data_IF_690978040701
#
_entry.id   IF_690978040701
#
_cell.length_a   1.000
_cell.length_b   1.000
_cell.length_c   1.000
_cell.angle_alpha   90.00
_cell.angle_beta   90.00
_cell.angle_gamma   90.00
#
_symmetry.space_group_name_H-M   'P 1'
#
loop_
_entity.id
_entity.type
_entity.pdbx_description
1 polymer ?
#
# COMPACT_ATOMS: atom_id res chain seq x y z
N UNK A 1 15.83 -6.50 14.86
CA UNK A 1 14.58 -6.33 14.58
C UNK A 1 13.83 -7.41 14.82
N UNK A 2 12.96 -7.75 15.14
CA UNK A 2 11.69 -8.64 14.60
C UNK A 2 10.51 -8.32 14.66
N UNK A 3 9.72 -9.14 13.92
CA UNK A 3 8.47 -8.97 13.27
C UNK A 3 7.21 -9.57 13.96
N UNK A 4 6.41 -8.51 14.80
CA UNK A 4 5.95 -9.58 15.98
C UNK A 4 4.29 -9.59 15.14
N UNK A 5 4.09 -11.09 14.66
CA UNK A 5 2.75 -11.49 13.68
C UNK A 5 1.71 -11.35 14.31
N UNK A 6 0.95 -11.75 13.12
CA UNK A 6 -0.62 -11.63 13.13
C UNK A 6 -1.25 -12.63 13.01
N UNK A 7 -0.75 -13.87 14.26
CA UNK A 7 -1.88 -15.44 13.88
C UNK A 7 -2.92 -15.13 13.72
N UNK A 8 -4.29 -13.91 14.26
CA UNK A 8 -5.13 -14.56 14.31
C UNK A 8 -5.53 -12.83 12.97
N UNK A 9 -4.59 -12.72 11.93
CA UNK A 9 -4.65 -11.78 11.16
C UNK A 9 -6.01 -12.18 10.20
N UNK A 10 -7.52 -11.23 10.01
CA UNK A 10 -8.23 -11.26 9.06
C UNK A 10 -7.98 -11.62 7.65
N UNK A 11 -8.48 -12.78 7.13
CA UNK A 11 -8.53 -13.40 5.57
C UNK A 11 -9.70 -12.92 5.07
N UNK A 12 -10.62 -12.86 5.43
CA UNK A 12 -12.09 -11.92 4.89
C UNK A 12 -12.65 -10.51 5.67
N UNK A 13 -13.47 -10.24 5.25
CA UNK A 13 -14.01 -9.21 5.58
C UNK A 13 -14.65 -9.48 6.97
N UNK A 14 -15.93 -10.34 6.78
CA UNK A 14 -16.04 -11.04 8.17
C UNK A 14 -15.52 -11.32 9.42
N UNK A 15 -14.07 -11.35 9.32
CA UNK A 15 -13.50 -11.46 10.81
C UNK A 15 -12.29 -10.64 10.88
N UNK A 16 -12.70 -9.25 10.02
CA UNK A 16 -11.87 -8.10 10.30
C UNK A 16 -12.35 -7.41 11.55
N UNK A 17 -11.98 -7.21 12.54
CA UNK A 17 -11.74 -6.30 13.45
C UNK A 17 -12.42 -6.69 14.53
N UNK A 18 -12.69 -7.88 14.81
CA UNK A 18 -13.21 -9.03 15.73
C UNK A 18 -12.70 -8.66 16.97
N UNK A 19 -13.20 -9.80 18.23
CA UNK A 19 -12.49 -9.79 19.19
C UNK A 19 -11.19 -10.20 19.04
N UNK A 20 -11.21 -11.59 18.75
CA UNK A 20 -9.53 -11.83 18.62
C UNK A 20 -8.72 -11.20 17.98
N UNK A 21 -8.59 -10.77 16.97
CA UNK A 21 -8.10 -9.59 16.17
C UNK A 21 -7.65 -8.49 17.38
N UNK A 22 -8.59 -8.02 18.12
CA UNK A 22 -8.09 -7.30 19.52
C UNK A 22 -7.80 -7.38 20.51
N UNK A 23 -7.87 -8.54 20.43
CA UNK A 23 -7.17 -9.20 21.74
C UNK A 23 -5.75 -9.84 21.41
N UNK A 24 -5.29 -10.32 20.08
CA UNK A 24 -4.38 -9.92 19.46
C UNK A 24 -3.10 -9.18 19.84
N UNK A 25 -3.84 -7.80 19.27
CA UNK A 25 -3.17 -6.27 19.07
C UNK A 25 -3.07 -6.36 20.21
N UNK A 26 -3.88 -6.56 21.59
CA UNK A 26 -2.88 -6.18 22.96
C UNK A 26 -1.81 -7.00 23.69
N UNK A 27 -2.07 -8.61 23.06
CA UNK A 27 -0.99 -9.54 23.44
C UNK A 27 0.30 -8.68 22.64
N UNK A 28 0.42 -8.34 21.28
CA UNK A 28 1.40 -7.47 20.98
C UNK A 28 2.02 -6.44 21.84
N UNK A 29 1.00 -5.68 21.89
CA UNK A 29 1.64 -4.66 22.71
C UNK A 29 2.54 -4.88 24.28
N UNK A 30 2.04 -6.01 24.39
CA UNK A 30 2.78 -6.32 25.90
C UNK A 30 3.95 -7.19 25.53
N UNK A 31 4.01 -7.78 24.14
CA UNK A 31 5.32 -8.50 23.59
C UNK A 31 6.20 -7.25 23.00
N UNK A 32 5.84 -6.20 22.59
CA UNK A 32 6.65 -4.75 21.80
C UNK A 32 7.83 -4.40 23.77
N UNK A 33 7.07 -4.41 24.69
CA UNK A 33 7.53 -4.18 26.01
C UNK A 33 8.61 -4.68 26.17
N UNK A 34 8.42 -6.14 26.04
CA UNK A 34 9.56 -7.08 26.75
C UNK A 34 10.38 -6.90 25.90
N UNK A 35 10.82 -7.12 23.99
CA UNK A 35 11.37 -7.21 23.60
C UNK A 35 12.26 -6.01 23.79
N UNK A 36 11.60 -4.63 23.52
CA UNK A 36 12.25 -3.47 24.15
C UNK A 36 12.87 -3.22 25.37
N UNK A 37 12.43 -4.10 26.68
CA UNK A 37 13.64 -4.57 27.90
C UNK A 37 14.85 -5.16 27.43
N UNK A 38 14.76 -5.91 26.15
CA UNK A 38 15.62 -7.02 25.81
C UNK A 38 16.34 -6.07 24.76
N UNK A 39 16.12 -5.19 24.49
CA UNK A 39 17.19 -4.14 23.32
C UNK A 39 17.06 -4.50 22.41
N UNK A 40 15.95 -5.49 21.80
CA UNK A 40 15.79 -5.40 20.58
C UNK A 40 14.27 -4.55 20.00
N UNK A 41 15.02 -4.22 18.62
CA UNK A 41 13.99 -3.35 17.92
C UNK A 41 13.23 -4.56 17.49
N UNK A 42 11.66 -3.77 17.50
CA UNK A 42 10.08 -4.22 16.81
C UNK A 42 9.51 -3.53 15.57
N UNK A 43 9.20 -4.45 15.12
CA UNK A 43 7.87 -4.07 14.23
C UNK A 43 6.61 -4.90 14.37
N UNK A 44 5.51 -4.26 14.11
CA UNK A 44 4.24 -5.36 14.48
C UNK A 44 3.59 -5.43 13.00
N UNK A 45 2.82 -6.69 13.08
CA UNK A 45 2.05 -6.66 11.84
C UNK A 45 0.95 -6.54 12.04
N UNK A 46 -0.47 -6.19 11.01
CA UNK A 46 -1.70 -6.36 11.29
C UNK A 46 -2.27 -6.54 10.03
N UNK A 47 -3.54 -5.81 9.55
CA UNK A 47 -5.15 -6.61 9.06
C UNK A 47 -4.28 -7.00 7.68
N UNK A 48 -5.03 -7.83 7.15
CA UNK A 48 -5.05 -8.69 5.43
C UNK A 48 -6.30 -8.13 4.49
N UNK A 49 -7.51 -7.91 5.62
CA UNK A 49 -8.89 -7.70 4.87
C UNK A 49 -9.33 -6.79 5.88
N UNK A 50 -9.95 -5.79 5.78
CA UNK A 50 -10.80 -5.02 6.35
C UNK A 50 -11.40 -4.13 5.38
N UNK A 51 -12.69 -3.69 5.66
CA UNK A 51 -13.97 -2.87 5.04
C UNK A 51 -13.20 -1.55 5.39
N UNK A 52 -13.24 -0.91 4.89
CA UNK A 52 -12.52 0.85 4.42
C UNK A 52 -12.63 1.93 5.39
N UNK A 53 -14.26 1.77 5.73
CA UNK A 53 -13.90 3.03 6.83
C UNK A 53 -13.85 2.38 8.58
N UNK A 54 -13.50 0.97 8.55
CA UNK A 54 -12.66 0.68 9.98
C UNK A 54 -10.94 0.71 9.94
N UNK A 55 -10.37 0.57 8.91
CA UNK A 55 -9.22 0.82 8.96
C UNK A 55 -8.41 2.25 9.63
N UNK A 56 -8.91 3.18 9.39
CA UNK A 56 -8.55 4.44 9.88
C UNK A 56 -8.44 4.42 11.25
N UNK A 57 -9.08 3.57 12.41
CA UNK A 57 -10.06 3.23 13.79
C UNK A 57 -8.72 1.94 13.67
N UNK A 58 -8.30 0.96 13.30
CA UNK A 58 -7.29 -0.17 13.75
C UNK A 58 -6.39 0.41 13.67
N UNK A 59 -5.99 1.11 12.77
CA UNK A 59 -4.46 1.88 12.61
C UNK A 59 -4.19 2.69 14.04
N UNK A 60 -4.71 3.82 14.52
CA UNK A 60 -5.49 4.58 15.12
C UNK A 60 -4.98 3.49 16.82
N UNK A 61 -5.70 2.70 16.79
CA UNK A 61 -6.17 1.59 18.17
C UNK A 61 -4.72 0.95 18.16
N UNK A 62 -3.96 0.21 17.14
CA UNK A 62 -2.71 -0.37 17.05
C UNK A 62 -1.50 0.63 17.64
N UNK A 63 -1.30 1.89 17.18
CA UNK A 63 -0.55 2.99 17.66
C UNK A 63 -0.60 3.04 19.26
N UNK A 64 -2.01 3.24 19.74
CA UNK A 64 -2.45 3.11 21.09
C UNK A 64 -1.68 1.78 22.06
N UNK A 65 -2.18 0.58 21.09
CA UNK A 65 -2.09 -0.49 22.02
C UNK A 65 -0.37 -1.00 22.11
N UNK A 66 0.47 -0.98 20.80
CA UNK A 66 1.29 -1.29 20.82
C UNK A 66 2.43 0.08 20.80
N UNK A 67 2.28 0.66 21.84
CA UNK A 67 3.12 1.82 22.10
C UNK A 67 4.02 2.61 20.66
N UNK A 68 3.25 3.04 20.09
CA UNK A 68 3.85 2.91 18.39
C UNK A 68 4.55 2.53 17.91
N UNK A 69 4.81 1.26 18.31
CA UNK A 69 5.65 0.63 17.32
C UNK A 69 5.45 0.49 15.73
N UNK A 70 6.45 0.62 14.93
CA UNK A 70 6.03 0.32 13.39
C UNK A 70 4.85 -0.89 13.34
N UNK A 71 4.42 -0.46 12.32
CA UNK A 71 2.91 -1.52 11.70
C UNK A 71 3.32 -1.45 10.29
N UNK A 72 3.61 -2.62 10.13
CA UNK A 72 3.63 -3.36 8.80
C UNK A 72 1.78 -3.90 8.55
N UNK A 73 1.36 -3.25 7.60
CA UNK A 73 -0.05 -3.93 7.23
C UNK A 73 0.27 -4.45 5.57
N UNK A 74 -0.96 -5.85 5.59
CA UNK A 74 -0.76 -6.53 4.16
C UNK A 74 -2.19 -5.96 3.57
N UNK A 75 -2.02 -5.30 3.00
CA UNK A 75 -2.81 -4.18 2.64
C UNK A 75 -3.57 -2.98 3.17
N UNK A 76 -4.64 -2.92 3.60
CA UNK A 76 -5.94 -4.35 3.87
C UNK A 76 -6.64 -4.25 2.37
N UNK A 77 -6.85 -5.79 1.97
CA UNK A 77 -7.63 -5.65 0.83
C UNK A 77 -9.32 -5.34 1.26
N UNK A 78 -9.79 -3.77 0.72
CA UNK A 78 -11.16 -3.14 1.29
C UNK A 78 -12.58 -4.13 0.70
N UNK A 79 -12.24 -5.48 -0.12
CA UNK A 79 -13.44 -6.59 -0.70
C UNK A 79 -12.73 -7.91 -0.60
N UNK A 80 -13.61 -8.50 -0.57
CA UNK A 80 -13.27 -10.46 -1.05
C UNK A 80 -13.91 -10.70 -2.14
N UNK A 81 -14.71 -9.59 -3.29
CA UNK A 81 -15.05 -9.95 -4.26
C UNK A 81 -14.26 -9.77 -4.97
N UNK A 82 -12.65 -9.11 -5.14
CA UNK A 82 -11.93 -8.93 -6.33
C UNK A 82 -10.68 -10.03 -6.73
N UNK A 83 -11.59 -10.61 -6.56
CA UNK A 83 -10.43 -12.19 -6.93
C UNK A 83 -9.56 -11.82 -8.22
N UNK A 84 -8.69 -12.01 -8.66
CA UNK A 84 -7.46 -11.45 -9.56
C UNK A 84 -7.14 -10.11 -9.43
N UNK A 85 -7.52 -9.24 -8.51
CA UNK A 85 -7.35 -7.68 -8.68
C UNK A 85 -7.02 -7.54 -7.08
N UNK A 86 -6.69 -8.38 -6.49
CA UNK A 86 -6.47 -7.91 -5.01
C UNK A 86 -5.15 -7.61 -4.72
N UNK A 87 -4.38 -6.87 -5.63
CA UNK A 87 -3.16 -5.62 -6.07
C UNK A 87 -4.07 -4.50 -5.66
N UNK A 88 -5.39 -4.59 -6.61
CA UNK A 88 -5.96 -3.02 -6.03
C UNK A 88 -6.89 -2.97 -5.27
N UNK A 89 -7.36 -4.10 -4.93
CA UNK A 89 -8.43 -3.64 -3.33
C UNK A 89 -7.18 -3.67 -1.99
N UNK A 90 -5.90 -4.10 -2.63
CA UNK A 90 -5.19 -3.71 -1.46
C UNK A 90 -4.36 -2.51 -1.30
N UNK A 91 -4.31 -1.79 -2.59
CA UNK A 91 -3.85 -0.55 -3.15
C UNK A 91 -4.38 0.90 -2.08
N UNK A 92 -6.16 -0.18 -2.27
CA UNK A 92 -6.95 1.44 -1.88
C UNK A 92 -6.92 1.57 -0.22
N UNK A 93 -6.94 -0.12 0.10
CA UNK A 93 -6.64 -0.36 1.46
C UNK A 93 -5.53 0.42 2.19
N UNK A 94 -4.07 -0.10 1.56
CA UNK A 94 -2.93 0.85 1.40
C UNK A 94 -2.95 2.36 1.75
N UNK A 95 -3.14 2.68 0.97
CA UNK A 95 -3.67 4.37 0.66
C UNK A 95 -3.96 4.94 2.18
N UNK A 96 -5.12 4.33 2.53
CA UNK A 96 -6.27 4.98 3.80
C UNK A 96 -4.95 4.53 4.87
N UNK A 97 -4.53 3.45 5.00
CA UNK A 97 -3.88 2.73 6.33
C UNK A 97 -2.67 3.72 6.48
N UNK A 98 -1.95 3.68 4.99
CA UNK A 98 0.07 4.13 5.48
C UNK A 98 -0.80 6.28 5.49
N UNK A 99 -2.02 6.30 5.37
CA UNK A 99 -2.36 7.80 5.64
C UNK A 99 -2.96 7.40 7.24
N UNK A 100 -3.56 6.70 7.51
CA UNK A 100 -3.77 7.48 8.95
C UNK A 100 -2.72 6.59 10.42
N UNK A 101 -1.61 6.07 9.44
CA UNK A 101 -0.67 5.56 10.63
C UNK A 101 0.24 4.25 10.02
N UNK A 102 0.22 3.47 9.59
CA UNK A 102 0.69 2.11 9.18
C UNK A 102 2.25 3.18 8.46
N UNK A 103 3.30 2.70 8.71
CA UNK A 103 4.36 2.44 8.72
C UNK A 103 5.09 1.87 7.11
N UNK A 104 4.23 0.54 7.14
CA UNK A 104 4.95 -0.28 6.25
C UNK A 104 3.69 -1.43 5.09
N UNK A 105 4.05 -1.32 4.08
CA UNK A 105 2.67 -1.87 3.24
C UNK A 105 3.41 -3.20 2.63
N UNK A 106 2.76 -4.07 2.80
CA UNK A 106 2.94 -5.59 2.18
C UNK A 106 2.32 -5.06 0.59
N UNK A 107 2.78 -5.71 -0.47
CA UNK A 107 2.51 -5.75 -2.01
C UNK A 107 1.74 -6.85 -1.28
N UNK A 108 0.39 -6.83 -2.11
CA UNK A 108 -0.60 -8.42 -3.21
C UNK A 108 -0.52 -8.33 -4.23
N UNK A 109 -0.07 -9.35 -4.74
CA UNK A 109 -0.47 -9.78 -6.42
C UNK A 109 -1.27 -10.07 -7.08
N UNK A 110 -2.25 -9.75 -8.01
CA UNK A 110 -3.64 -10.49 -8.79
C UNK A 110 -3.42 -11.79 -8.93
N UNK A 111 -2.65 -12.49 -8.05
CA UNK A 111 -2.69 -14.43 -7.79
C UNK A 111 -2.79 -14.72 -6.40
N UNK A 112 -3.09 -13.52 -5.73
CA UNK A 112 -3.51 -13.67 -3.97
C UNK A 112 -4.75 -14.64 -4.29
N UNK A 113 -4.72 -15.27 -3.21
CA UNK A 113 -5.88 -16.71 -2.92
C UNK A 113 -6.22 -17.07 -3.93
N UNK A 114 -5.09 -17.11 -5.34
CA UNK A 114 -5.21 -18.08 -6.40
C UNK A 114 -4.08 -19.04 -6.35
N UNK A 115 -3.03 -18.71 -6.77
CA UNK A 115 -1.95 -19.39 -7.17
C UNK A 115 -0.77 -18.80 -6.90
N UNK A 116 0.79 -19.56 -6.52
CA UNK A 116 2.16 -18.35 -6.60
C UNK A 116 1.99 -17.94 -7.78
N UNK A 117 2.58 -16.73 -7.44
CA UNK A 117 2.97 -15.26 -8.46
C UNK A 117 4.36 -15.84 -9.33
N UNK A 118 3.84 -15.02 -10.25
CA UNK A 118 4.86 -14.91 -10.99
C UNK A 118 5.43 -13.52 -11.25
N UNK A 119 6.68 -13.29 -11.90
CA UNK A 119 7.40 -12.28 -12.22
C UNK A 119 6.71 -10.92 -11.96
N UNK A 120 5.42 -11.27 -13.13
CA UNK A 120 5.00 -10.14 -13.68
C UNK A 120 3.65 -9.59 -12.60
N UNK A 121 2.86 -10.58 -11.71
CA UNK A 121 1.93 -10.65 -10.83
C UNK A 121 2.86 -9.58 -9.72
N UNK A 122 4.16 -9.91 -9.64
CA UNK A 122 5.20 -9.41 -8.41
C UNK A 122 5.11 -7.83 -8.77
N UNK A 123 5.62 -7.81 -10.19
CA UNK A 123 5.27 -6.13 -10.65
C UNK A 123 4.31 -5.52 -10.25
N UNK A 124 3.37 -6.05 -10.75
CA UNK A 124 1.84 -5.17 -10.73
C UNK A 124 1.26 -5.09 -9.58
N UNK A 125 1.54 -6.15 -8.40
CA UNK A 125 1.16 -5.73 -7.14
C UNK A 125 2.20 -4.42 -6.30
N UNK A 126 3.76 -4.54 -6.56
CA UNK A 126 4.73 -3.50 -5.99
C UNK A 126 4.25 -2.26 -7.03
N UNK A 127 3.53 -2.38 -8.27
CA UNK A 127 3.42 -1.35 -8.63
C UNK A 127 2.37 -0.07 -8.10
N UNK A 128 1.56 -1.09 -7.82
CA UNK A 128 -0.05 -1.09 -6.89
C UNK A 128 0.32 -0.24 -5.62
N UNK A 129 0.90 -1.00 -5.01
CA UNK A 129 1.45 -0.55 -3.66
C UNK A 129 2.20 0.63 -3.70
N UNK A 130 3.34 0.98 -4.67
CA UNK A 130 4.10 1.65 -4.76
C UNK A 130 3.09 3.22 -4.73
N UNK A 131 1.76 2.99 -5.62
CA UNK A 131 1.14 4.26 -5.69
C UNK A 131 0.37 4.24 -4.33
N UNK A 132 -0.10 3.62 -3.71
CA UNK A 132 -0.61 3.87 -2.86
C UNK A 132 0.12 4.28 -1.18
N UNK A 133 2.00 3.65 -1.61
CA UNK A 133 2.26 4.59 -0.43
C UNK A 133 2.70 5.84 -1.40
N UNK A 134 3.24 6.42 -2.17
CA UNK A 134 2.89 7.94 -2.37
C UNK A 134 2.04 8.54 -2.16
N UNK A 135 0.60 8.29 -2.63
CA UNK A 135 -0.79 8.86 -2.41
C UNK A 135 -0.55 9.27 -0.44
N UNK A 136 -0.40 8.02 0.12
CA UNK A 136 -0.50 8.05 1.44
C UNK A 136 0.63 9.46 1.91
N UNK A 137 2.04 9.91 1.60
CA UNK A 137 3.08 10.43 1.40
C UNK A 137 2.30 11.88 1.28
N UNK A 138 1.96 11.99 0.17
CA UNK A 138 1.26 13.51 -0.53
C UNK A 138 0.17 13.69 0.94
N UNK A 139 -0.98 13.10 1.05
CA UNK A 139 -1.99 13.01 2.24
C UNK A 139 -0.75 13.36 3.64
N UNK A 140 -0.26 13.21 3.87
CA UNK A 140 0.59 13.32 5.53
C UNK A 140 1.51 14.88 5.43
N UNK A 141 1.14 15.57 4.05
CA UNK A 141 2.62 16.30 4.06
C UNK A 141 3.76 16.06 4.03
N UNK A 142 4.45 14.80 3.69
CA UNK A 142 5.68 14.51 3.98
C UNK A 142 6.61 15.60 2.72
N UNK A 143 7.78 16.14 3.23
CA UNK A 143 8.63 16.85 2.50
C UNK A 143 8.75 16.04 1.51
N UNK A 144 8.54 17.20 -0.05
CA UNK A 144 9.03 16.97 -1.16
C UNK A 144 8.19 15.49 -2.01
N UNK A 145 7.02 14.80 -0.95
CA UNK A 145 6.62 13.51 -1.57
C UNK A 145 5.83 14.24 -2.91
N UNK A 146 5.37 15.49 -2.98
CA UNK A 146 4.76 16.23 -4.14
C UNK A 146 5.37 16.34 -5.40
N UNK A 147 7.17 16.80 -5.40
CA UNK A 147 8.13 17.25 -6.12
C UNK A 147 8.06 16.73 -7.22
N UNK A 148 7.54 15.10 -7.79
CA UNK A 148 7.53 14.84 -9.20
C UNK A 148 6.56 14.54 -9.64
N UNK A 149 5.11 14.69 -8.77
CA UNK A 149 3.73 15.49 -9.63
C UNK A 149 3.90 16.13 -10.10
N UNK A 150 4.34 17.57 -9.56
CA UNK A 150 4.37 19.03 -9.73
C UNK A 150 5.42 18.69 -11.03
N UNK A 151 6.54 18.49 -11.06
CA UNK A 151 7.50 17.99 -12.33
C UNK A 151 6.10 17.44 -13.40
N UNK A 152 6.12 15.95 -13.47
CA UNK A 152 4.88 15.65 -14.14
C UNK A 152 3.98 16.65 -14.87
N UNK A 153 3.17 17.15 -14.03
CA UNK A 153 2.17 18.44 -14.34
C UNK A 153 2.52 19.33 -15.51
N UNK A 154 3.95 20.27 -15.14
CA UNK A 154 4.78 20.73 -15.94
C UNK A 154 5.41 20.25 -17.01
N UNK A 155 5.64 19.21 -17.49
CA UNK A 155 5.46 17.98 -18.55
C UNK A 155 4.38 17.78 -19.39
N UNK A 156 3.36 17.35 -18.61
CA UNK A 156 2.37 17.30 -19.36
C UNK A 156 1.39 18.60 -19.38
N UNK A 157 1.41 19.06 -19.46
CA UNK A 157 1.05 20.91 -19.89
C UNK A 157 2.12 21.46 -20.83
N UNK A 158 3.24 20.85 -21.32
CA UNK A 158 4.43 21.16 -22.41
C UNK A 158 4.11 19.99 -23.47
N UNK A 159 3.58 19.00 -23.24
CA UNK A 159 3.40 17.65 -24.13
C UNK A 159 5.09 16.99 -23.63
N UNK A 160 5.85 17.14 -23.11
CA UNK A 160 7.02 16.83 -23.08
C UNK A 160 7.00 15.28 -22.33
N UNK A 161 7.03 14.41 -23.16
CA UNK A 161 6.81 13.08 -23.25
C UNK A 161 8.00 12.69 -22.42
N UNK A 162 9.31 12.92 -22.83
CA UNK A 162 10.31 12.83 -21.99
C UNK A 162 10.64 12.93 -20.72
N UNK A 163 10.08 14.20 -20.70
CA UNK A 163 10.26 14.80 -19.19
C UNK A 163 8.91 13.98 -18.47
N UNK A 164 8.13 13.29 -18.86
CA UNK A 164 6.79 12.80 -18.42
C UNK A 164 7.26 11.45 -18.30
N UNK A 165 7.98 11.02 -18.89
CA UNK A 165 8.90 9.12 -18.49
C UNK A 165 9.69 9.36 -17.12
N UNK A 166 10.61 10.55 -17.27
CA UNK A 166 11.62 10.59 -16.14
C UNK A 166 10.85 10.89 -14.88
N UNK A 167 9.34 11.39 -14.94
CA UNK A 167 8.50 11.38 -13.44
C UNK A 167 7.82 9.79 -13.21
N UNK A 168 7.83 9.15 -14.31
CA UNK A 168 6.95 7.90 -13.99
C UNK A 168 7.35 7.27 -12.73
N UNK A 169 6.57 6.45 -12.75
CA UNK A 169 6.82 5.27 -11.22
C UNK A 169 7.41 4.01 -12.68
N UNK A 170 6.80 3.67 -13.21
CA UNK A 170 6.47 2.91 -14.09
C UNK A 170 6.75 3.29 -15.60
N UNK A 171 8.20 4.34 -15.71
CA UNK A 171 8.16 4.46 -17.70
C UNK A 171 8.22 3.52 -18.08
N UNK A 172 8.50 2.15 -18.27
CA UNK A 172 8.56 1.01 -19.31
C UNK A 172 7.26 0.71 -19.48
N UNK A 173 6.08 0.34 -18.33
CA UNK A 173 4.93 0.19 -19.04
C UNK A 173 3.99 1.18 -19.92
N UNK A 174 4.58 2.22 -19.14
CA UNK A 174 3.96 4.03 -19.99
C UNK A 174 4.07 4.03 -21.05
N UNK A 175 5.66 4.07 -21.32
CA UNK A 175 5.96 4.40 -22.74
C UNK A 175 5.59 3.45 -23.62
N UNK A 176 5.51 2.18 -23.50
CA UNK A 176 5.27 0.76 -24.43
C UNK A 176 3.55 0.73 -24.89
N UNK A 177 2.48 1.57 -23.90
CA UNK A 177 1.31 1.80 -24.16
C UNK A 177 0.97 2.83 -24.58
N UNK A 178 2.00 4.35 -24.94
CA UNK A 178 1.48 5.55 -25.70
C UNK A 178 2.31 4.75 -27.01
N UNK A 179 3.76 4.04 -27.09
CA UNK A 179 3.99 3.64 -28.31
C UNK A 179 3.25 2.76 -29.47
N UNK A 180 1.95 1.74 -29.08
CA UNK A 180 1.21 0.95 -28.97
C UNK A 180 0.23 1.94 -29.66
N UNK A 181 0.14 2.92 -29.19
CA UNK A 181 -1.01 4.08 -29.49
C UNK A 181 -0.93 4.74 -30.85
N UNK A 182 -2.22 5.37 -31.53
CA UNK A 182 -2.06 5.86 -33.02
C UNK A 182 -1.18 7.11 -32.78
N UNK A 183 -1.71 7.56 -31.52
CA UNK A 183 -1.62 9.23 -31.08
C UNK A 183 -0.05 9.21 -31.37
N UNK A 184 0.81 8.27 -30.90
CA UNK A 184 2.46 8.52 -31.09
C UNK A 184 3.26 8.86 -31.80
N UNK A 185 2.67 8.90 -33.47
CA UNK A 185 3.12 9.58 -34.58
C UNK A 185 3.03 10.89 -34.44
N UNK A 186 1.77 11.42 -33.81
CA UNK A 186 1.55 12.95 -33.65
C UNK A 186 1.96 13.50 -32.52
N UNK A 187 2.65 13.05 -31.40
CA UNK A 187 3.03 13.22 -30.35
C UNK A 187 1.61 14.26 -29.45
N UNK A 188 0.80 13.88 -29.65
CA UNK A 188 -0.09 14.11 -28.53
C UNK A 188 -1.21 13.07 -27.88
N UNK A 189 -1.70 13.05 -27.00
CA UNK A 189 -2.96 12.16 -26.53
C UNK A 189 -4.62 12.27 -27.18
N UNK A 190 -5.02 11.51 -27.95
CA UNK A 190 -6.15 10.81 -28.53
C UNK A 190 -7.42 11.27 -27.31
N UNK A 191 -6.97 11.37 -26.41
CA UNK A 191 -8.03 11.61 -25.39
C UNK A 191 -8.14 13.15 -24.87
N UNK A 192 -6.77 14.10 -25.02
CA UNK A 192 -7.31 15.38 -24.83
C UNK A 192 -6.95 16.13 -25.92
#
# INVERSE_FOLDING_TARGET
>A
TISLGDSCRPGCLYDSNDATETAEMIELGKLCKRAWAAGVQVMVEGPGHMALDEIAANMKLQKRLCHNAPFYVLGPLVTDIGVGYDHITAAIGGAISASSGADFLCYVTPAEHLCLPNAQDVLDGLMATKIAAHAADIAKKVPHARDMDDKMGQARRKLDWDAMWKCALDPVTGKKRYEESPAATEGTCTMC
#
